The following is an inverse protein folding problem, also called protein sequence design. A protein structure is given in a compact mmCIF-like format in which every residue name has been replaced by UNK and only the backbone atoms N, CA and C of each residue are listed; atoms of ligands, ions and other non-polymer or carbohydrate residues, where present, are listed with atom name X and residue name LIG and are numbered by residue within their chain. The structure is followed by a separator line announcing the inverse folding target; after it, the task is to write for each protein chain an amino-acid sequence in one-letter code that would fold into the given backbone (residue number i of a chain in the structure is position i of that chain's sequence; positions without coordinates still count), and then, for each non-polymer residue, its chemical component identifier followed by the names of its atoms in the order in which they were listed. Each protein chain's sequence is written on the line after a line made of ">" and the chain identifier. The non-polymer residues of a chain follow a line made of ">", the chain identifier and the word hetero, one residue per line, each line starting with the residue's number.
data_IF_450909083884
#
_entry.id   IF_450909083884
#
_cell.length_a   1.000
_cell.length_b   1.000
_cell.length_c   1.000
_cell.angle_alpha   90.00
_cell.angle_beta   90.00
_cell.angle_gamma   90.00
#
_symmetry.space_group_name_H-M   'P 1'
#
loop_
_entity.id
_entity.type
_entity.pdbx_description
1 polymer ?
#
# COMPACT_ATOMS: atom_id res chain seq x y z
N UNK A 1 9.90 -7.67 -22.51
CA UNK A 1 9.30 -6.77 -22.38
C UNK A 1 9.42 -5.83 -20.82
N UNK A 2 9.31 -6.84 -19.63
CA UNK A 2 9.56 -6.24 -18.19
C UNK A 2 11.09 -5.76 -18.35
N UNK A 3 12.47 -6.40 -18.69
CA UNK A 3 13.16 -5.66 -18.58
C UNK A 3 13.73 -4.65 -19.35
N UNK A 4 13.18 -4.19 -19.86
CA UNK A 4 13.38 -2.87 -20.85
C UNK A 4 12.37 -1.55 -19.89
N UNK A 5 11.73 -2.34 -19.58
CA UNK A 5 10.24 -1.11 -18.51
C UNK A 5 11.07 -0.71 -17.48
N UNK A 6 11.91 -2.12 -16.43
CA UNK A 6 12.66 -1.61 -15.36
C UNK A 6 13.76 -0.90 -15.95
N UNK A 7 14.75 -1.32 -16.69
CA UNK A 7 16.25 0.08 -17.23
C UNK A 7 15.81 1.30 -17.46
N UNK A 8 14.15 1.43 -17.81
CA UNK A 8 13.60 2.90 -18.79
C UNK A 8 13.44 3.62 -17.36
N UNK A 9 12.85 3.06 -16.51
CA UNK A 9 11.99 3.43 -15.05
C UNK A 9 13.20 3.37 -14.30
N UNK A 10 14.82 3.36 -14.41
CA UNK A 10 15.94 3.33 -13.17
C UNK A 10 16.81 4.14 -14.07
N UNK A 11 16.05 4.49 -15.50
CA UNK A 11 17.68 5.23 -16.45
C UNK A 11 17.95 6.65 -15.19
N UNK A 12 19.84 6.85 -15.77
CA UNK A 12 20.42 7.60 -14.93
C UNK A 12 19.45 9.12 -15.68
N UNK A 13 19.32 8.95 -16.53
CA UNK A 13 18.98 10.39 -17.10
C UNK A 13 17.81 11.24 -16.34
N UNK A 14 16.87 9.98 -15.86
CA UNK A 14 15.69 10.50 -15.10
C UNK A 14 15.46 12.08 -13.96
N UNK A 15 15.44 12.64 -13.72
CA UNK A 15 15.16 13.66 -12.77
C UNK A 15 15.13 13.19 -11.31
N UNK A 16 14.14 11.71 -11.19
CA UNK A 16 13.87 11.80 -10.16
C UNK A 16 13.14 10.00 -10.86
N UNK A 17 11.92 9.49 -9.60
CA UNK A 17 11.11 8.39 -9.69
C UNK A 17 10.25 8.66 -11.06
N UNK A 18 10.01 8.33 -11.67
CA UNK A 18 8.94 7.89 -12.62
C UNK A 18 8.15 7.02 -12.63
N UNK A 19 6.65 8.14 -11.32
CA UNK A 19 5.98 7.19 -11.15
C UNK A 19 4.76 6.45 -11.91
N UNK A 20 4.77 7.08 -12.86
CA UNK A 20 4.23 6.53 -14.43
C UNK A 20 4.58 4.86 -14.25
N UNK A 21 5.80 4.82 -15.10
CA UNK A 21 6.50 3.56 -15.46
C UNK A 21 6.44 2.60 -14.28
N UNK A 22 6.54 3.16 -12.74
CA UNK A 22 6.42 2.49 -11.71
C UNK A 22 4.94 1.49 -11.53
N UNK A 23 4.11 2.35 -11.37
CA UNK A 23 2.47 2.42 -11.62
C UNK A 23 2.40 1.25 -12.82
N UNK A 24 2.89 1.60 -14.14
CA UNK A 24 2.80 0.23 -14.77
C UNK A 24 3.27 -1.16 -15.05
N UNK A 25 4.34 -0.81 -14.23
CA UNK A 25 5.55 -2.37 -13.54
C UNK A 25 4.69 -2.68 -12.98
N UNK A 26 3.96 -2.26 -11.82
CA UNK A 26 3.01 -3.16 -10.97
C UNK A 26 1.76 -3.69 -11.57
N UNK A 27 0.88 -3.12 -12.56
CA UNK A 27 0.08 -3.73 -13.29
C UNK A 27 0.66 -4.88 -13.91
N UNK A 28 1.78 -4.90 -14.62
CA UNK A 28 2.69 -6.09 -15.22
C UNK A 28 2.97 -7.32 -13.95
N UNK A 29 3.36 -6.86 -12.99
CA UNK A 29 3.51 -7.80 -11.83
C UNK A 29 2.25 -8.80 -11.51
N UNK A 30 1.27 -7.81 -11.02
CA UNK A 30 -0.21 -8.03 -10.85
C UNK A 30 -0.77 -8.67 -11.84
N UNK A 31 -0.91 -8.72 -13.44
CA UNK A 31 -1.01 -9.76 -14.19
C UNK A 31 -0.62 -10.94 -14.62
N UNK A 32 1.18 -10.94 -14.22
CA UNK A 32 1.52 -12.04 -15.00
C UNK A 32 2.81 -12.52 -13.92
N UNK A 33 2.65 -13.62 -13.10
CA UNK A 33 3.59 -13.59 -12.02
C UNK A 33 5.01 -13.86 -12.68
N UNK A 34 4.85 -14.45 -14.00
CA UNK A 34 6.17 -15.29 -14.88
C UNK A 34 7.03 -13.23 -14.81
N UNK A 35 6.33 -12.58 -15.51
CA UNK A 35 6.45 -11.20 -15.48
C UNK A 35 7.45 -10.46 -13.94
N UNK A 36 6.76 -10.50 -12.98
CA UNK A 36 6.66 -10.70 -12.03
C UNK A 36 8.52 -11.10 -11.72
N UNK A 37 8.86 -12.01 -12.07
CA UNK A 37 9.95 -12.73 -11.47
C UNK A 37 11.38 -12.04 -11.73
N UNK A 38 10.72 -12.05 -13.52
CA UNK A 38 11.82 -11.43 -14.46
C UNK A 38 11.94 -9.44 -14.14
N UNK A 39 10.73 -9.27 -13.29
CA UNK A 39 11.28 -7.55 -13.57
C UNK A 39 12.08 -7.23 -11.85
N UNK A 40 11.87 -8.76 -11.06
CA UNK A 40 12.29 -8.45 -9.82
C UNK A 40 14.27 -8.96 -9.62
N UNK A 41 14.06 -9.87 -11.11
CA UNK A 41 15.80 -10.03 -11.30
C UNK A 41 16.03 -8.89 -12.28
N UNK A 42 15.54 -7.62 -12.87
CA UNK A 42 16.31 -7.10 -13.26
C UNK A 42 16.72 -5.50 -12.25
N UNK A 43 15.30 -5.61 -11.58
CA UNK A 43 15.64 -5.06 -10.46
C UNK A 43 17.12 -5.23 -9.70
N UNK A 44 17.25 -6.28 -9.36
CA UNK A 44 18.47 -6.86 -8.56
C UNK A 44 19.44 -6.37 -9.34
N UNK A 45 19.71 -6.15 -10.80
CA UNK A 45 20.73 -6.33 -11.45
C UNK A 45 20.89 -4.45 -11.38
N UNK A 46 20.13 -3.90 -11.10
CA UNK A 46 19.91 -2.27 -11.36
C UNK A 46 20.57 -1.81 -10.02
N UNK A 47 20.41 -2.27 -8.86
CA UNK A 47 21.00 -1.77 -7.71
C UNK A 47 22.53 -2.33 -7.44
N UNK A 48 22.85 -3.33 -8.50
CA UNK A 48 24.26 -3.28 -8.74
C UNK A 48 24.90 -2.74 -9.59
N UNK A 49 24.30 -1.50 -10.05
CA UNK A 49 24.85 -0.48 -10.59
C UNK A 49 25.75 0.27 -9.86
N UNK A 50 26.69 0.97 -10.29
CA UNK A 50 28.04 1.94 -9.61
C UNK A 50 27.25 3.15 -9.54
N UNK A 51 26.12 3.90 -10.34
CA UNK A 51 25.09 5.14 -10.31
C UNK A 51 24.58 4.77 -9.09
N UNK A 52 24.90 5.73 -8.06
CA UNK A 52 23.85 6.32 -6.58
C UNK A 52 22.47 6.26 -7.12
N UNK A 53 22.32 6.90 -8.44
CA UNK A 53 21.01 7.48 -9.00
C UNK A 53 20.58 6.39 -9.33
N UNK A 54 20.94 5.68 -10.35
CA UNK A 54 20.28 4.43 -11.20
C UNK A 54 20.32 3.36 -9.06
N UNK A 55 20.44 3.36 -8.28
CA UNK A 55 20.86 2.44 -6.89
C UNK A 55 19.16 3.03 -6.27
N UNK A 56 19.78 4.51 -6.28
CA UNK A 56 17.73 4.86 -5.42
C UNK A 56 16.54 4.67 -6.42
N UNK A 57 16.63 4.60 -7.70
CA UNK A 57 15.64 4.51 -8.65
C UNK A 57 14.97 2.90 -9.01
N UNK A 58 16.07 2.46 -8.79
CA UNK A 58 15.75 0.74 -8.04
C UNK A 58 15.66 0.85 -6.99
N UNK A 59 15.66 0.68 -5.92
CA UNK A 59 15.16 0.84 -4.15
C UNK A 59 14.01 1.62 -4.54
N UNK A 60 13.58 2.63 -5.13
CA UNK A 60 12.29 3.03 -5.33
C UNK A 60 11.37 2.40 -5.99
N UNK A 61 11.85 1.69 -7.03
CA UNK A 61 10.86 0.61 -7.33
C UNK A 61 10.73 -0.66 -6.81
N UNK A 62 11.39 -0.82 -6.36
CA UNK A 62 11.68 -2.63 -5.25
C UNK A 62 10.46 -1.86 -3.88
N UNK A 63 10.31 -1.28 -3.49
CA UNK A 63 9.48 -0.40 -2.98
C UNK A 63 8.22 -0.19 -2.66
N UNK A 64 7.82 0.62 -4.26
CA UNK A 64 7.14 0.59 -4.82
C UNK A 64 5.93 -1.03 -5.33
N UNK A 65 6.54 -1.63 -5.68
CA UNK A 65 6.31 -3.27 -5.99
C UNK A 65 5.92 -4.10 -4.99
N UNK A 66 6.92 -3.70 -4.02
CA UNK A 66 6.41 -4.72 -2.48
C UNK A 66 5.34 -4.16 -1.39
N UNK A 67 4.99 -3.06 -2.42
CA UNK A 67 3.66 -1.85 -1.26
C UNK A 67 2.67 -2.97 -2.25
N UNK A 68 2.47 -2.78 -3.48
CA UNK A 68 1.22 -2.64 -4.55
C UNK A 68 0.85 -3.50 -4.92
N UNK A 69 2.12 -5.30 -5.08
CA UNK A 69 1.88 -6.28 -5.84
C UNK A 69 1.41 -7.49 -4.67
N UNK A 70 1.20 -7.58 -3.83
CA UNK A 70 1.04 -8.30 -2.42
C UNK A 70 2.11 -9.59 -2.73
N UNK A 71 1.88 -11.09 -2.31
CA UNK A 71 2.32 -12.02 -1.85
C UNK A 71 3.30 -12.64 -3.32
N UNK A 72 2.88 -12.69 -4.87
CA UNK A 72 3.73 -13.06 -5.30
C UNK A 72 4.99 -12.13 -5.49
N UNK A 73 5.18 -11.01 -5.60
CA UNK A 73 6.17 -10.04 -5.46
C UNK A 73 6.80 -10.35 -4.60
N UNK A 74 6.46 -10.63 -2.75
CA UNK A 74 6.65 -10.41 -1.85
C UNK A 74 7.84 -12.10 -2.01
N UNK A 75 7.22 -12.66 -2.58
CA UNK A 75 7.55 -14.33 -2.60
C UNK A 75 9.29 -13.98 -3.86
N UNK A 76 9.35 -13.66 -4.67
CA UNK A 76 9.78 -13.41 -5.48
C UNK A 76 11.31 -12.64 -5.00
N UNK A 77 10.93 -11.19 -4.71
CA UNK A 77 11.89 -10.80 -3.47
C UNK A 77 12.56 -11.39 -2.75
N UNK A 78 11.74 -12.30 -2.19
CA UNK A 78 12.77 -13.00 -1.23
C UNK A 78 13.37 -14.14 -2.00
N UNK A 79 12.84 -14.89 -2.61
CA UNK A 79 13.48 -16.11 -3.30
C UNK A 79 14.66 -15.22 -4.89
N UNK A 80 14.66 -14.05 -4.92
CA UNK A 80 15.77 -13.31 -6.34
C UNK A 80 17.09 -12.60 -4.60
N UNK A 81 16.86 -12.94 -3.35
CA UNK A 81 17.64 -12.88 -2.57
C UNK A 81 18.14 -11.05 -2.65
N UNK A 82 17.08 -10.12 -2.67
CA UNK A 82 17.17 -8.69 -2.66
C UNK A 82 17.13 -8.49 -1.58
N UNK A 83 16.58 -8.36 -0.74
CA UNK A 83 16.95 -7.75 0.85
C UNK A 83 18.44 -8.07 0.98
N UNK A 84 19.40 -9.42 1.27
CA UNK A 84 20.19 -9.57 1.31
C UNK A 84 21.60 -8.58 0.10
N UNK A 85 21.29 -8.41 -1.31
CA UNK A 85 21.68 -7.74 -2.12
C UNK A 85 21.55 -6.52 -1.62
N UNK A 86 20.56 -5.39 -0.97
CA UNK A 86 20.67 -4.48 -0.31
C UNK A 86 21.56 -4.60 1.15
N UNK A 87 21.56 -5.60 1.78
CA UNK A 87 22.26 -5.47 2.81
C UNK A 87 23.66 -5.01 2.26
N UNK A 88 24.46 -6.03 1.42
CA UNK A 88 25.59 -5.69 1.11
C UNK A 88 26.39 -4.61 0.69
N UNK A 89 25.11 -4.07 -0.27
CA UNK A 89 25.85 -2.57 -0.43
C UNK A 89 25.25 -1.38 0.49
N UNK A 90 24.91 -1.74 1.73
CA UNK A 90 25.25 -0.97 2.54
C UNK A 90 26.50 -1.02 3.43
N UNK A 91 26.71 -2.00 3.53
CA UNK A 91 28.28 -2.94 4.19
C UNK A 91 29.57 -2.07 3.45
N UNK A 92 29.00 -1.65 1.65
CA UNK A 92 30.30 -1.22 0.73
C UNK A 92 30.28 -0.07 1.23
N UNK A 93 29.53 0.35 2.20
CA UNK A 93 29.52 2.43 2.32
C UNK A 93 29.24 3.02 0.98
N UNK A 94 27.94 3.10 0.46
CA UNK A 94 27.21 3.63 -0.66
C UNK A 94 27.04 5.03 -0.10
N UNK A 95 26.66 6.06 -1.16
CA UNK A 95 26.05 6.95 -1.00
C UNK A 95 25.30 7.21 0.19
N UNK A 96 25.09 7.94 0.59
CA UNK A 96 23.92 8.53 1.95
C UNK A 96 22.30 8.54 1.33
N UNK A 97 22.01 8.35 0.37
CA UNK A 97 20.64 8.91 0.38
C UNK A 97 20.82 7.27 -0.04
N UNK A 98 21.41 6.48 -0.78
CA UNK A 98 21.31 4.96 -0.92
C UNK A 98 21.13 4.67 0.08
N UNK A 99 22.06 4.27 1.14
CA UNK A 99 22.30 4.02 2.89
C UNK A 99 20.99 4.23 3.64
N UNK A 100 20.61 5.09 3.54
CA UNK A 100 19.56 5.68 3.95
C UNK A 100 17.72 5.17 4.04
N UNK A 101 18.02 5.00 2.63
CA UNK A 101 16.44 4.13 1.94
C UNK A 101 16.73 2.83 2.06
N UNK A 102 17.67 2.21 2.03
CA UNK A 102 17.81 0.76 2.42
C UNK A 102 17.52 0.50 3.99
N UNK A 103 18.35 1.26 4.93
CA UNK A 103 17.65 0.91 6.04
C UNK A 103 16.38 1.27 6.29
N UNK A 104 15.85 2.58 5.70
CA UNK A 104 14.66 3.11 6.03
C UNK A 104 13.76 1.18 5.62
N UNK A 105 14.35 1.08 4.23
CA UNK A 105 12.88 0.02 3.75
C UNK A 105 13.53 -1.33 4.59
N UNK A 106 13.98 -1.85 4.84
CA UNK A 106 14.83 -3.06 5.60
C UNK A 106 13.90 -3.16 6.98
N UNK A 107 14.05 -1.77 7.93
CA UNK A 107 13.54 -1.71 8.98
C UNK A 107 11.87 -1.93 9.23
N UNK A 108 11.53 -1.03 7.93
CA UNK A 108 10.34 -1.68 7.59
C UNK A 108 9.88 -2.39 7.48
N UNK A 109 10.38 -3.70 6.57
CA UNK A 109 10.31 -4.88 6.15
C UNK A 109 10.09 -5.99 7.51
N UNK A 110 10.93 -5.66 7.92
CA UNK A 110 11.53 -6.47 9.29
C UNK A 110 10.06 -6.47 10.01
N UNK A 111 9.55 -5.52 10.18
CA UNK A 111 8.21 -5.29 11.00
C UNK A 111 6.77 -6.23 10.32
N UNK A 112 6.76 -5.96 9.18
CA UNK A 112 6.06 -6.23 7.85
C UNK A 112 5.78 -7.47 7.70
N UNK A 113 7.11 -8.16 7.64
CA UNK A 113 7.48 -9.47 7.20
C UNK A 113 7.37 -10.51 8.50
N UNK A 114 7.41 -9.87 9.50
CA UNK A 114 7.77 -10.96 10.88
C UNK A 114 9.09 -11.31 10.93
N UNK A 115 9.22 -12.33 11.97
CA UNK A 115 10.65 -12.36 12.38
C UNK A 115 11.54 -13.84 11.87
N UNK A 116 12.22 -15.00 12.21
CA UNK A 116 12.99 -15.56 11.36
C UNK A 116 12.25 -16.78 10.96
N UNK A 117 10.78 -17.18 11.66
CA UNK A 117 9.97 -18.12 11.41
C UNK A 117 8.74 -17.58 10.79
N UNK A 118 8.79 -16.48 10.08
CA UNK A 118 7.80 -16.13 9.28
C UNK A 118 7.88 -16.53 7.70
N UNK A 119 7.00 -16.56 7.13
CA UNK A 119 6.64 -17.02 5.37
C UNK A 119 7.88 -16.85 4.32
N UNK A 120 8.54 -15.50 4.74
CA UNK A 120 9.64 -15.04 3.95
C UNK A 120 10.72 -14.50 4.56
N UNK A 121 11.80 -15.34 5.14
CA UNK A 121 12.81 -15.12 6.55
C UNK A 121 14.02 -14.07 6.16
N UNK A 122 14.11 -14.12 4.90
CA UNK A 122 15.18 -13.77 4.22
C UNK A 122 14.59 -11.70 4.38
N UNK A 123 13.62 -11.32 4.19
CA UNK A 123 13.93 -10.08 4.88
C UNK A 123 14.18 -9.87 6.17
N UNK A 124 13.64 -10.36 7.24
CA UNK A 124 14.72 -10.46 8.79
C UNK A 124 15.82 -10.89 8.60
N UNK A 125 16.21 -11.62 7.88
CA UNK A 125 17.76 -12.55 7.79
C UNK A 125 18.35 -10.72 7.50
N UNK A 126 18.10 -10.08 6.46
CA UNK A 126 18.66 -9.09 5.74
C UNK A 126 19.13 -8.00 6.78
N UNK A 127 18.05 -7.75 7.90
CA UNK A 127 17.66 -7.15 9.23
C UNK A 127 18.76 -7.47 9.74
N UNK A 128 18.83 -8.36 10.48
CA UNK A 128 19.71 -9.40 11.38
C UNK A 128 21.09 -8.98 10.94
N UNK A 129 21.40 -9.07 9.62
CA UNK A 129 22.65 -9.47 8.91
C UNK A 129 23.04 -7.98 9.14
N UNK A 130 22.63 -7.16 9.00
CA UNK A 130 22.99 -5.68 9.31
C UNK A 130 23.50 -4.90 10.66
N UNK A 131 22.64 -6.04 11.42
CA UNK A 131 22.14 -5.40 12.91
C UNK A 131 24.27 -6.37 13.44
N UNK A 132 24.04 -7.42 12.95
CA UNK A 132 25.56 -7.70 13.43
C UNK A 132 26.21 -7.28 12.88
N UNK A 133 26.43 -6.38 11.61
CA UNK A 133 27.75 -5.73 11.44
C UNK A 133 27.68 -4.64 11.86
N UNK A 134 26.82 -3.77 13.01
CA UNK A 134 26.77 -2.97 13.88
C UNK A 134 26.23 -1.51 13.58
N UNK A 135 25.33 -1.87 12.14
CA UNK A 135 24.12 -0.73 12.26
C UNK A 135 23.23 -0.31 12.64
N UNK A 136 23.46 0.98 13.18
CA UNK A 136 22.28 1.65 13.58
C UNK A 136 21.10 1.92 12.57
N UNK A 137 19.91 1.52 13.17
CA UNK A 137 19.03 1.66 12.27
C UNK A 137 18.10 2.91 12.47
N UNK A 138 17.62 3.67 11.97
CA UNK A 138 16.62 4.98 12.14
C UNK A 138 15.66 4.64 12.99
N UNK A 139 15.37 4.77 14.42
CA UNK A 139 14.31 5.15 15.29
C UNK A 139 13.27 5.28 14.05
N UNK A 140 11.63 4.42 14.54
CA UNK A 140 10.46 4.88 13.86
C UNK A 140 10.05 5.99 14.71
N UNK A 141 9.49 7.36 13.96
CA UNK A 141 8.28 7.67 15.21
C UNK A 141 7.79 6.70 15.16
N UNK A 142 7.33 7.10 16.48
CA UNK A 142 5.70 6.20 17.10
C UNK A 142 4.57 6.47 16.31
N UNK A 143 4.36 7.34 15.56
CA UNK A 143 3.20 7.93 14.42
C UNK A 143 3.39 7.22 13.48
N UNK A 144 4.56 6.13 13.16
CA UNK A 144 4.27 6.04 11.70
C UNK A 144 3.00 4.47 11.50
N UNK A 145 2.18 4.93 10.82
CA UNK A 145 1.31 4.07 10.22
C UNK A 145 1.57 2.27 9.81
N UNK A 146 0.76 1.57 9.55
CA UNK A 146 1.77 -0.03 9.16
C UNK A 146 2.00 0.13 7.82
N UNK A 147 2.96 -0.62 7.47
CA UNK A 147 3.20 -0.46 5.90
C UNK A 147 2.82 -1.60 4.96
N UNK A 148 2.10 -2.18 5.55
CA UNK A 148 1.02 -3.30 4.73
C UNK A 148 -0.26 -2.34 4.74
N UNK A 149 -0.98 -1.98 4.35
CA UNK A 149 -2.72 -2.32 3.97
C UNK A 149 -2.57 -3.82 4.08
N UNK A 150 -3.78 -3.91 5.06
CA UNK A 150 -3.90 -5.95 5.33
C UNK A 150 -4.37 -6.90 3.87
N UNK A 151 -3.89 -7.92 3.55
CA UNK A 151 -4.17 -8.09 2.56
C UNK A 151 -6.10 -8.43 2.05
N UNK A 152 -6.57 -8.06 1.04
CA UNK A 152 -7.72 -8.40 0.99
C UNK A 152 -8.01 -9.78 1.26
N UNK A 153 -9.00 -9.83 2.32
CA UNK A 153 -9.33 -11.38 2.73
C UNK A 153 -10.78 -11.95 1.86
N UNK A 154 -10.53 -11.38 0.69
CA UNK A 154 -12.40 -12.58 0.21
C UNK A 154 -11.77 -13.14 -1.40
N UNK A 155 -11.93 -14.57 -1.60
CA UNK A 155 -11.97 -15.11 -2.42
C UNK A 155 -13.08 -14.54 -3.43
N UNK A 156 -12.48 -14.56 -4.89
CA UNK A 156 -13.10 -14.65 -5.66
C UNK A 156 -14.39 -16.01 -5.81
N UNK A 157 -15.69 -15.89 -5.67
CA UNK A 157 -16.40 -17.23 -5.52
C UNK A 157 -18.04 -16.49 -6.70
N UNK A 158 -18.18 -16.64 -7.55
CA UNK A 158 -18.80 -16.68 -8.84
C UNK A 158 -20.12 -17.70 -8.36
N UNK A 159 -21.56 -17.26 -8.27
CA UNK A 159 -22.39 -18.15 -8.40
C UNK A 159 -23.19 -19.57 -7.54
N UNK A 160 -24.28 -19.37 -6.96
CA UNK A 160 -25.02 -20.23 -6.09
C UNK A 160 -25.68 -21.86 -6.30
N UNK A 161 -25.41 -22.94 -5.89
CA UNK A 161 -26.63 -23.99 -5.34
C UNK A 161 -27.15 -23.95 -4.26
N UNK A 162 -28.41 -23.41 -4.18
CA UNK A 162 -29.21 -23.82 -2.88
C UNK A 162 -29.80 -25.42 -3.64
N UNK A 163 -29.91 -26.34 -1.98
CA UNK A 163 -31.14 -26.83 -2.01
C UNK A 163 -31.12 -28.16 -1.22
N UNK A 164 -31.14 -28.31 0.05
CA UNK A 164 -31.60 -28.85 1.52
C UNK A 164 -32.84 -29.68 1.27
N UNK A 165 -32.49 -31.27 1.15
CA UNK A 165 -33.61 -31.94 1.64
C UNK A 165 -32.73 -33.71 2.69
N UNK A 166 -33.31 -33.90 3.65
CA UNK A 166 -32.44 -35.08 4.45
C UNK A 166 -33.19 -36.82 4.15
N UNK A 167 -32.16 -37.31 4.60
CA UNK A 167 -32.89 -38.30 5.14
C UNK A 167 -31.43 -39.41 4.65
N UNK A 168 -31.22 -40.38 5.65
CA UNK A 168 -30.58 -41.92 5.45
C UNK A 168 -29.12 -42.33 5.06
N UNK A 169 -28.28 -42.95 6.36
CA UNK A 169 -26.91 -43.43 6.51
C UNK A 169 -27.15 -45.31 6.15
N UNK A 170 -26.28 -46.00 6.22
CA UNK A 170 -24.80 -45.95 5.76
C UNK A 170 -24.08 -46.76 4.88
N UNK A 171 -22.97 -46.30 4.30
CA UNK A 171 -21.89 -47.28 4.88
C UNK A 171 -20.65 -46.92 3.85
N UNK A 172 -19.37 -47.32 3.94
CA UNK A 172 -18.33 -47.61 3.66
C UNK A 172 -17.09 -46.30 2.88
N UNK A 173 -16.06 -46.23 3.94
CA UNK A 173 -14.58 -45.44 3.31
C UNK A 173 -14.50 -44.96 2.10
N UNK A 174 -13.83 -43.73 2.88
CA UNK A 174 -12.56 -43.51 2.40
C UNK A 174 -12.16 -42.23 2.66
N UNK A 175 -11.12 -41.84 3.11
CA UNK A 175 -9.81 -40.97 3.02
C UNK A 175 -10.73 -39.56 2.63
N UNK A 176 -10.18 -38.45 3.36
CA UNK A 176 -9.44 -36.77 3.24
C UNK A 176 -9.59 -35.76 4.06
N UNK A 177 -8.87 -34.86 4.39
CA UNK A 177 -8.89 -33.82 5.46
C UNK A 177 -9.99 -32.52 4.64
N UNK A 178 -10.50 -31.78 5.61
CA UNK A 178 -10.96 -30.22 5.69
C UNK A 178 -10.48 -29.63 7.02
N UNK A 179 -10.09 -28.58 6.44
CA UNK A 179 -9.78 -27.66 7.68
C UNK A 179 -11.02 -26.82 7.94
N UNK A 180 -11.59 -26.47 9.14
CA UNK A 180 -12.45 -24.98 9.75
C UNK A 180 -11.57 -23.83 9.48
N UNK A 181 -12.70 -23.00 8.49
CA UNK A 181 -12.43 -21.46 8.58
C UNK A 181 -13.69 -20.75 9.32
N UNK A 182 -13.03 -19.69 10.29
CA UNK A 182 -13.85 -19.26 11.13
C UNK A 182 -15.07 -18.36 10.43
N UNK A 183 -16.05 -18.20 10.63
CA UNK A 183 -17.26 -17.09 10.21
C UNK A 183 -16.74 -15.94 11.36
N UNK A 184 -16.44 -14.75 10.30
CA UNK A 184 -16.40 -13.37 11.08
C UNK A 184 -17.68 -12.85 11.70
N UNK A 185 -17.37 -12.09 12.51
CA UNK A 185 -18.28 -12.03 13.44
C UNK A 185 -19.18 -10.33 12.90
N UNK A 186 -20.54 -9.92 13.02
CA UNK A 186 -21.25 -9.30 12.68
C UNK A 186 -20.74 -7.65 13.01
N UNK A 187 -19.68 -8.07 14.78
CA UNK A 187 -19.14 -6.24 14.95
C UNK A 187 -17.94 -6.74 14.44
N UNK A 188 -17.18 -7.13 13.12
CA UNK A 188 -16.11 -6.67 12.73
C UNK A 188 -16.00 -6.03 11.14
N UNK A 189 -17.61 -6.40 10.80
CA UNK A 189 -18.19 -5.51 9.44
C UNK A 189 -18.28 -4.18 10.17
N UNK A 190 -19.05 -3.95 10.99
CA UNK A 190 -18.79 -2.23 11.80
C UNK A 190 -17.91 -1.93 11.94
N UNK A 191 -16.56 -2.29 12.14
CA UNK A 191 -15.58 -1.23 12.69
C UNK A 191 -14.62 -0.98 11.22
N UNK A 192 -15.17 -1.03 10.08
CA UNK A 192 -14.17 -1.01 8.77
C UNK A 192 -14.82 0.48 8.11
N UNK A 193 -14.52 1.62 8.64
CA UNK A 193 -14.82 2.69 8.47
C UNK A 193 -14.54 3.24 7.02
N UNK A 194 -15.33 3.88 5.89
CA UNK A 194 -14.57 3.85 5.12
C UNK A 194 -13.49 5.50 4.97
N UNK A 195 -12.60 5.87 3.78
CA UNK A 195 -12.23 7.32 4.05
C UNK A 195 -13.09 8.40 3.96
N UNK A 196 -14.51 8.49 3.66
CA UNK A 196 -15.53 9.26 3.78
C UNK A 196 -15.76 9.51 5.25
N UNK A 197 -16.05 8.34 5.84
CA UNK A 197 -16.07 8.56 7.19
C UNK A 197 -16.15 9.24 8.36
N UNK A 198 -14.47 8.98 8.22
CA UNK A 198 -13.02 9.46 8.93
C UNK A 198 -13.51 10.95 8.55
N UNK A 199 -13.88 11.57 7.34
CA UNK A 199 -13.61 12.59 6.72
C UNK A 199 -14.72 13.31 7.57
N UNK A 200 -16.02 13.38 7.49
CA UNK A 200 -17.32 13.45 7.93
C UNK A 200 -17.40 13.17 9.68
N UNK A 201 -16.52 12.37 10.39
CA UNK A 201 -16.64 12.69 11.99
C UNK A 201 -15.26 13.52 12.01
N UNK A 202 -14.00 13.80 11.53
CA UNK A 202 -13.05 14.73 11.39
C UNK A 202 -14.01 16.00 11.07
N UNK A 203 -14.76 16.33 10.63
CA UNK A 203 -15.37 17.72 10.28
C UNK A 203 -16.36 17.94 11.70
N UNK A 204 -17.28 16.55 11.76
CA UNK A 204 -18.21 17.00 12.83
C UNK A 204 -17.55 17.19 14.22
N UNK A 205 -16.25 16.69 14.78
CA UNK A 205 -15.25 16.51 15.98
C UNK A 205 -14.84 17.74 16.55
N UNK A 206 -14.54 19.14 14.87
CA UNK A 206 -14.52 20.20 14.90
C UNK A 206 -15.20 21.65 15.62
N UNK A 207 -15.18 21.24 17.06
CA UNK A 207 -15.96 22.75 17.55
C UNK A 207 -17.67 22.90 17.40
N UNK A 208 -18.22 22.44 17.78
CA UNK A 208 -20.03 22.72 17.76
C UNK A 208 -19.92 24.30 17.97
N UNK A 209 -19.20 25.46 18.23
CA UNK A 209 -19.14 26.84 18.51
C UNK A 209 -18.98 27.48 17.31
N UNK A 210 -18.10 27.28 16.44
CA UNK A 210 -17.51 27.97 15.47
C UNK A 210 -18.14 27.10 13.94
N UNK A 211 -19.25 27.71 13.72
CA UNK A 211 -19.91 26.74 12.25
C UNK A 211 -19.70 28.15 11.87
N UNK A 212 -18.65 28.34 10.97
CA UNK A 212 -17.90 28.68 9.69
C UNK A 212 -18.10 27.59 8.34
N UNK A 213 -19.17 27.57 7.95
CA UNK A 213 -19.64 26.32 6.44
C UNK A 213 -18.88 26.71 5.30
N UNK A 214 -17.21 27.26 5.61
CA UNK A 214 -16.04 26.97 5.14
C UNK A 214 -14.86 26.12 5.44
N UNK A 215 -14.86 25.16 6.25
CA UNK A 215 -13.71 24.53 6.74
C UNK A 215 -14.19 22.92 5.34
N UNK A 216 -12.43 23.31 4.81
CA UNK A 216 -12.33 21.96 3.52
C UNK A 216 -10.99 21.61 3.70
N UNK A 217 -12.17 20.06 4.10
CA UNK A 217 -11.30 19.22 4.21
C UNK A 217 -9.69 18.67 3.34
N UNK A 218 -8.55 18.41 3.46
CA UNK A 218 -7.92 18.58 2.01
C UNK A 218 -7.17 17.23 2.66
N UNK A 219 -7.19 16.41 1.64
CA UNK A 219 -6.72 15.17 1.37
C UNK A 219 -5.55 14.94 0.23
N UNK A 220 -4.37 15.06 0.39
CA UNK A 220 -3.48 14.21 -0.72
C UNK A 220 -3.52 12.45 -0.95
N UNK A 221 -4.59 12.66 -1.80
CA UNK A 221 -4.72 10.90 -2.48
C UNK A 221 -6.51 10.69 -2.77
N UNK A 222 -6.50 9.76 -3.42
CA UNK A 222 -7.75 9.16 -3.99
C UNK A 222 -8.69 9.14 -3.16
N UNK A 223 -9.99 9.95 -3.17
CA UNK A 223 -11.00 9.24 -2.73
C UNK A 223 -12.26 8.44 -3.15
N UNK A 224 -12.62 7.61 -2.39
CA UNK A 224 -13.72 6.52 -3.28
C UNK A 224 -14.26 6.28 -1.90
N UNK A 225 -15.60 6.30 -3.25
CA UNK A 225 -17.03 5.86 -2.48
C UNK A 225 -16.79 4.35 -1.56
N UNK A 226 -17.19 4.46 -0.42
CA UNK A 226 -17.71 2.95 0.24
C UNK A 226 -18.90 2.74 -0.13
N UNK A 227 -19.73 1.36 -0.81
CA UNK A 227 -20.79 1.30 -1.03
C UNK A 227 -21.92 0.62 0.53
N UNK A 228 -20.77 0.13 1.45
CA UNK A 228 -21.35 -0.45 2.90
C UNK A 228 -21.38 1.03 3.62
N UNK A 229 -21.02 2.10 3.46
CA UNK A 229 -21.86 3.10 3.93
C UNK A 229 -23.34 3.69 3.46
N UNK A 230 -23.80 2.96 4.35
CA UNK A 230 -25.75 3.16 4.61
C UNK A 230 -26.24 4.74 5.13
N UNK A 231 -25.14 5.13 5.75
CA UNK A 231 -25.65 6.77 5.86
C UNK A 231 -25.75 8.07 5.07
N UNK A 232 -26.32 8.75 5.41
CA UNK A 232 -26.47 10.19 4.52
C UNK A 232 -25.03 10.73 4.94
N UNK A 233 -24.14 11.19 3.98
CA UNK A 233 -22.87 12.22 4.22
C UNK A 233 -23.63 13.58 4.49
N UNK A 234 -23.23 14.07 5.60
CA UNK A 234 -22.85 15.56 5.56
C UNK A 234 -22.54 16.27 4.56
N UNK A 235 -23.16 17.98 4.31
CA UNK A 235 -22.50 18.71 3.27
C UNK A 235 -21.20 19.05 3.82
N UNK A 236 -20.66 18.81 2.68
CA UNK A 236 -19.15 18.93 3.29
C UNK A 236 -18.01 19.63 2.05
N UNK A 237 -17.23 20.49 1.99
CA UNK A 237 -16.10 20.54 1.09
C UNK A 237 -14.86 19.78 1.32
N UNK A 238 -14.28 18.93 0.63
CA UNK A 238 -13.03 18.54 -0.20
C UNK A 238 -12.37 18.94 -0.79
N UNK A 239 -11.02 18.79 -1.04
CA UNK A 239 -10.08 19.16 -1.67
C UNK A 239 -8.95 17.46 -2.00
N UNK A 240 -9.30 16.71 -2.79
CA UNK A 240 -8.35 15.37 -2.73
C UNK A 240 -7.73 15.67 -4.78
N UNK A 241 -6.52 14.44 -4.56
CA UNK A 241 -6.10 14.49 -5.77
C UNK A 241 -6.63 14.23 -7.02
N UNK A 242 -7.93 13.10 -6.24
CA UNK A 242 -8.82 12.58 -7.02
C UNK A 242 -9.80 11.80 -6.28
N UNK A 243 -11.01 11.87 -7.27
CA UNK A 243 -12.33 11.34 -7.06
C UNK A 243 -12.78 10.56 -7.68
N UNK A 244 -13.27 9.13 -7.48
CA UNK A 244 -14.29 8.33 -7.91
C UNK A 244 -15.25 8.98 -8.46
N UNK A 245 -15.96 9.05 -9.39
CA UNK A 245 -17.13 9.26 -9.98
C UNK A 245 -18.21 9.46 -8.96
N UNK A 246 -18.51 7.73 -8.26
CA UNK A 246 -19.31 7.87 -7.28
C UNK A 246 -19.57 8.39 -6.02
N UNK A 247 -18.15 8.55 -5.91
CA UNK A 247 -17.72 9.41 -4.03
C UNK A 247 -18.15 10.75 -4.44
N UNK A 248 -17.83 11.65 -5.85
CA UNK A 248 -17.55 12.84 -6.16
C UNK A 248 -19.40 12.94 -6.50
N UNK A 249 -20.19 12.43 -7.09
CA UNK A 249 -21.69 12.29 -7.10
C UNK A 249 -22.66 12.11 -5.95
N UNK A 250 -21.88 11.44 -5.05
CA UNK A 250 -22.47 11.12 -3.36
C UNK A 250 -22.12 12.43 -2.56
N UNK A 251 -20.79 12.82 -2.73
CA UNK A 251 -20.71 13.89 -1.95
C UNK A 251 -21.26 15.71 -2.27
N UNK A 252 -21.56 15.61 -3.87
CA UNK A 252 -22.50 16.84 -4.53
C UNK A 252 -23.77 16.53 -3.92
N UNK A 253 -24.36 15.15 -4.08
CA UNK A 253 -26.04 14.99 -3.41
C UNK A 253 -25.92 15.30 -2.06
N UNK A 254 -25.03 14.87 -1.53
CA UNK A 254 -25.23 15.70 -0.07
C UNK A 254 -25.08 17.42 0.34
N UNK A 255 -25.07 17.78 -1.03
CA UNK A 255 -24.76 18.94 -0.46
C UNK A 255 -23.48 19.64 -0.61
N UNK A 256 -22.30 18.66 -0.62
CA UNK A 256 -21.04 19.12 -0.35
C UNK A 256 -20.25 19.51 -1.98
N UNK A 257 -19.24 20.02 -1.57
CA UNK A 257 -18.34 20.78 -2.74
C UNK A 257 -16.74 19.46 -3.17
N UNK A 258 -16.63 19.17 -3.82
CA UNK A 258 -15.46 18.67 -4.41
C UNK A 258 -14.60 19.53 -5.21
N UNK A 259 -13.02 19.89 -4.94
CA UNK A 259 -12.30 20.28 -5.17
C UNK A 259 -10.94 20.14 -5.53
N UNK A 260 -10.78 20.95 -6.38
CA UNK A 260 -9.04 20.59 -6.99
C UNK A 260 -7.71 21.30 -6.11
N UNK A 261 -6.90 20.91 -5.94
CA UNK A 261 -6.10 22.07 -5.44
C UNK A 261 -5.63 23.23 -5.73
N UNK A 262 -5.96 23.64 -7.08
CA UNK A 262 -5.85 24.56 -7.61
C UNK A 262 -7.31 25.38 -7.29
N UNK A 263 -8.19 24.62 -7.07
CA UNK A 263 -9.00 25.62 -6.69
C UNK A 263 -8.95 25.71 -5.14
N UNK A 264 -8.43 25.26 -4.43
CA UNK A 264 -8.39 25.39 -3.13
C UNK A 264 -7.33 26.61 -2.52
N UNK A 265 -6.62 26.71 -3.79
CA UNK A 265 -5.27 27.36 -3.54
C UNK A 265 -5.35 29.11 -3.85
N UNK A 266 -6.49 28.90 -5.00
CA UNK A 266 -7.06 30.53 -5.01
C UNK A 266 -8.49 30.83 -4.00
N UNK A 267 -9.30 29.91 -3.21
CA UNK A 267 -9.67 30.10 -1.98
C UNK A 267 -8.96 30.45 -0.69
N UNK A 268 -8.04 29.69 -0.69
CA UNK A 268 -7.24 29.36 0.91
C UNK A 268 -5.77 29.17 0.28
N UNK A 269 -5.69 30.26 -0.23
CA UNK A 269 -3.82 30.71 -0.51
C UNK A 269 -2.83 30.76 0.91
N UNK A 270 -3.40 30.52 1.93
CA UNK A 270 -2.50 30.35 2.72
C UNK A 270 -2.77 29.26 4.06
N UNK A 271 -3.90 28.22 3.23
CA UNK A 271 -4.31 27.37 3.99
C UNK A 271 -5.42 27.68 5.28
N UNK A 272 -5.75 28.73 5.12
CA UNK A 272 -6.64 29.11 6.43
C UNK A 272 -7.96 28.27 6.13
N UNK A 273 -8.80 28.02 7.12
CA UNK A 273 -10.03 27.21 7.09
C UNK A 273 -9.92 25.99 6.48
N UNK A 274 -8.32 24.89 6.71
CA UNK A 274 -8.44 23.60 5.66
C UNK A 274 -7.89 22.95 7.08
N UNK A 275 -8.46 21.63 7.12
CA UNK A 275 -8.38 20.20 8.16
C UNK A 275 -7.28 19.30 7.13
N UNK A 276 -5.90 19.42 7.67
CA UNK A 276 -5.40 18.34 6.92
C UNK A 276 -5.20 17.01 6.79
N UNK A 277 -5.57 15.92 6.31
CA UNK A 277 -5.21 14.94 6.74
C UNK A 277 -3.96 13.96 5.38
N UNK A 278 -3.12 13.72 6.20
CA UNK A 278 -1.74 13.45 5.24
C UNK A 278 -1.88 11.24 5.72
#
# INVERSE_FOLDING_TARGET
>A
MGSLMVERATSETLGGPDWEKNIEICDICNYNPIHAKEIVKTIKKRLRSKSSKVQLLAITLVETIVKNCGDIVHMHVAEKELPHEMAKIVKKRPDFCVKEKILTLINTWKEAFGGPKARYPQYFAAYQDLVRHGVVFPKRPETSAPVFTPPQSQPLTTYPKDIRNPESRPNAAESSSEAEYPTLCLTEIQKARGIMDVLAEMLNALDPGNKEENQIAVLVGTITDDIRLQEELPAMKVTALRFTETARARIEKAGGECLTFDQLALRAPLGQNTVKHF
#
